data_IF_160176649801
#
_entry.id   IF_160176649801
#
_cell.length_a   1.000
_cell.length_b   1.000
_cell.length_c   1.000
_cell.angle_alpha   90.00
_cell.angle_beta   90.00
_cell.angle_gamma   90.00
#
_symmetry.space_group_name_H-M   'P 1'
#
loop_
_entity.id
_entity.type
_entity.pdbx_description
1 polymer ?
#
# COMPACT_ATOMS: atom_id res chain seq x y z
N UNK A 1 34.00 -42.09 45.79
CA UNK A 1 33.80 -42.39 47.16
C UNK A 1 33.68 -41.14 47.54
N UNK A 2 32.76 -41.03 49.04
CA UNK A 2 32.27 -39.74 49.26
C UNK A 2 32.76 -38.17 50.07
N UNK A 3 32.33 -37.29 50.05
CA UNK A 3 32.54 -36.10 50.83
C UNK A 3 33.28 -36.23 52.27
N UNK A 4 34.16 -34.90 52.58
CA UNK A 4 33.47 -33.89 53.46
C UNK A 4 33.73 -32.75 53.16
N UNK A 5 32.03 -32.22 53.41
CA UNK A 5 31.70 -30.71 53.98
C UNK A 5 32.19 -30.24 55.14
N UNK A 6 32.63 -29.02 55.81
CA UNK A 6 31.83 -28.33 56.64
C UNK A 6 33.22 -27.36 56.96
N UNK A 7 32.40 -25.51 57.92
CA UNK A 7 31.21 -25.32 57.48
C UNK A 7 31.21 -24.01 57.26
N UNK A 8 30.20 -23.68 57.78
CA UNK A 8 29.50 -22.22 57.67
C UNK A 8 30.37 -21.23 59.03
N UNK A 9 30.24 -19.82 58.40
CA UNK A 9 30.32 -18.56 59.21
C UNK A 9 29.32 -17.43 58.71
N UNK A 10 28.01 -17.64 59.15
CA UNK A 10 27.09 -16.80 59.23
C UNK A 10 27.40 -15.95 61.02
N UNK A 11 27.37 -14.66 60.94
CA UNK A 11 26.08 -14.13 61.24
C UNK A 11 26.69 -12.90 61.43
N UNK A 12 26.08 -11.18 62.42
CA UNK A 12 25.15 -10.90 62.15
C UNK A 12 24.22 -9.53 61.20
N UNK A 13 22.99 -9.13 60.34
CA UNK A 13 22.27 -8.09 60.70
C UNK A 13 23.05 -7.10 61.73
N UNK A 14 22.21 -5.75 61.20
CA UNK A 14 20.65 -4.77 60.92
C UNK A 14 21.40 -3.22 60.88
N UNK A 15 20.26 -2.78 60.67
CA UNK A 15 19.61 -2.14 59.51
C UNK A 15 19.73 -0.34 59.27
N UNK A 16 18.73 -0.06 58.14
CA UNK A 16 18.63 0.98 57.53
C UNK A 16 19.61 2.04 57.21
N UNK A 17 19.29 2.97 56.09
CA UNK A 17 18.01 3.07 55.82
C UNK A 17 17.87 3.63 54.25
N UNK A 18 16.45 3.14 53.53
CA UNK A 18 15.87 4.36 52.55
C UNK A 18 16.72 5.47 51.94
N UNK A 19 16.77 5.67 50.69
CA UNK A 19 16.47 6.67 49.92
C UNK A 19 17.00 6.62 48.52
N UNK A 20 16.23 6.35 47.20
CA UNK A 20 16.07 6.87 46.03
C UNK A 20 17.12 7.10 45.15
N UNK A 21 17.50 6.42 44.23
CA UNK A 21 18.19 6.90 43.02
C UNK A 21 17.34 5.91 41.76
N UNK A 22 16.98 6.39 40.90
CA UNK A 22 16.30 5.84 39.29
C UNK A 22 17.81 5.43 39.08
N UNK A 23 17.97 4.26 38.83
CA UNK A 23 19.04 3.80 37.46
C UNK A 23 18.00 3.60 36.53
N UNK A 24 18.24 4.45 35.48
CA UNK A 24 17.92 4.48 33.97
C UNK A 24 18.01 2.95 33.68
N UNK A 25 17.15 2.57 33.68
CA UNK A 25 16.62 1.09 32.86
C UNK A 25 16.46 1.69 31.44
N UNK A 26 17.61 2.09 30.95
CA UNK A 26 17.44 2.00 28.93
C UNK A 26 17.38 0.63 28.89
N UNK A 27 16.29 0.18 28.84
CA UNK A 27 15.55 -1.46 28.09
C UNK A 27 15.96 -1.14 26.61
N UNK A 28 16.71 -0.63 26.07
CA UNK A 28 17.21 -1.26 24.65
C UNK A 28 17.40 -2.34 24.72
N UNK A 29 15.78 -3.31 24.11
CA UNK A 29 15.82 -3.97 22.87
C UNK A 29 14.35 -4.54 22.60
N UNK A 30 13.76 -3.43 22.11
CA UNK A 30 12.17 -3.73 21.53
C UNK A 30 12.57 -3.54 20.16
N UNK A 31 12.72 -4.99 19.75
CA UNK A 31 12.62 -4.92 17.83
C UNK A 31 11.96 -3.80 17.14
N UNK A 32 12.21 -3.26 16.53
CA UNK A 32 11.97 -1.62 16.15
C UNK A 32 10.66 -2.18 14.99
N UNK A 33 9.57 -1.73 15.75
CA UNK A 33 7.70 -1.93 15.25
C UNK A 33 8.07 -0.69 14.47
N UNK A 34 7.37 -1.19 13.12
CA UNK A 34 7.04 0.34 12.21
C UNK A 34 5.63 0.59 12.67
N UNK A 35 5.35 1.80 13.34
CA UNK A 35 3.77 2.33 13.16
C UNK A 35 3.67 3.36 12.11
N UNK A 36 2.82 3.25 11.40
CA UNK A 36 2.30 3.70 10.38
C UNK A 36 1.58 4.94 10.78
N UNK A 37 1.61 6.23 10.78
CA UNK A 37 1.09 7.27 10.70
C UNK A 37 0.08 7.77 9.33
N UNK A 38 -1.08 8.63 9.85
CA UNK A 38 -2.44 9.35 8.25
C UNK A 38 -1.47 10.06 8.27
N UNK A 39 -1.60 10.19 6.86
CA UNK A 39 -0.98 11.28 6.14
C UNK A 39 -2.54 12.83 6.48
N UNK A 40 -2.31 13.73 6.86
CA UNK A 40 -3.29 14.55 7.27
C UNK A 40 -3.61 15.41 5.61
N UNK A 41 -3.12 15.77 4.72
CA UNK A 41 -2.96 16.53 3.46
C UNK A 41 -4.20 16.23 2.42
N UNK A 42 -5.02 15.09 3.10
CA UNK A 42 -6.70 14.77 2.20
C UNK A 42 -7.39 15.79 2.56
N UNK A 43 -7.45 16.42 3.80
CA UNK A 43 -8.20 17.12 4.50
C UNK A 43 -8.77 18.17 4.48
N UNK A 44 -8.19 19.07 3.27
CA UNK A 44 -8.55 20.16 3.11
C UNK A 44 -9.90 20.91 2.35
N UNK A 45 -10.51 19.61 1.65
CA UNK A 45 -11.52 19.75 1.21
C UNK A 45 -12.60 19.50 1.36
N UNK A 46 -12.77 18.61 2.65
CA UNK A 46 -13.52 17.93 3.60
C UNK A 46 -13.72 19.11 4.79
N UNK A 47 -13.00 19.71 5.35
CA UNK A 47 -12.63 21.06 5.85
C UNK A 47 -13.18 22.35 5.58
N UNK A 48 -12.87 22.55 4.10
CA UNK A 48 -13.67 23.23 3.51
C UNK A 48 -14.97 23.52 3.07
N UNK A 49 -15.49 21.66 2.82
CA UNK A 49 -17.33 21.31 2.79
C UNK A 49 -17.45 21.92 4.10
N UNK A 50 -16.92 21.95 5.22
CA UNK A 50 -17.51 21.53 6.42
C UNK A 50 -17.47 23.19 6.77
N UNK A 51 -16.77 24.40 6.50
CA UNK A 51 -16.55 25.44 6.52
C UNK A 51 -17.74 26.25 5.90
N UNK A 52 -17.36 25.84 4.46
CA UNK A 52 -18.53 26.43 3.76
C UNK A 52 -19.95 26.42 4.38
N UNK A 53 -20.26 25.18 4.49
CA UNK A 53 -21.76 24.59 4.67
C UNK A 53 -22.50 25.42 5.87
N UNK A 54 -21.62 25.90 7.01
CA UNK A 54 -21.60 26.73 8.19
C UNK A 54 -21.65 27.93 7.98
N UNK A 55 -21.13 28.50 6.74
CA UNK A 55 -20.89 30.18 6.57
C UNK A 55 -22.27 30.11 5.69
N UNK A 56 -22.67 29.18 5.19
CA UNK A 56 -24.02 28.94 4.44
C UNK A 56 -25.12 29.16 5.19
N UNK A 57 -25.19 28.36 6.37
CA UNK A 57 -26.14 28.48 7.20
C UNK A 57 -26.48 29.06 8.09
N UNK A 58 -25.34 30.02 8.54
CA UNK A 58 -25.20 31.21 9.24
C UNK A 58 -25.73 33.26 8.66
N UNK A 59 -25.65 32.64 7.33
CA UNK A 59 -25.84 34.05 6.37
C UNK A 59 -27.64 34.35 6.48
N UNK A 60 -28.16 35.17 6.86
CA UNK A 60 -29.61 34.94 6.84
C UNK A 60 -30.05 35.51 5.57
N UNK A 61 -31.17 34.60 5.12
CA UNK A 61 -31.57 34.59 4.01
C UNK A 61 -33.06 34.21 3.82
N UNK A 62 -33.74 35.09 3.71
CA UNK A 62 -35.43 34.36 3.31
C UNK A 62 -35.68 33.39 2.42
N UNK A 63 -35.82 32.28 2.90
CA UNK A 63 -36.39 31.04 1.75
C UNK A 63 -35.74 30.62 0.60
N UNK A 64 -34.41 29.54 1.14
CA UNK A 64 -34.01 28.94 -0.07
C UNK A 64 -34.03 27.56 0.98
N UNK A 65 -34.86 26.79 1.30
CA UNK A 65 -34.89 25.47 2.03
C UNK A 65 -33.73 24.74 1.27
N UNK A 66 -33.58 24.73 -0.23
CA UNK A 66 -32.67 23.94 -0.82
C UNK A 66 -31.55 24.34 -0.81
N UNK A 67 -31.22 25.46 -0.53
CA UNK A 67 -29.93 25.93 0.12
C UNK A 67 -29.60 25.30 1.63
N UNK A 68 -30.57 24.99 2.22
CA UNK A 68 -30.65 24.88 3.54
C UNK A 68 -30.35 23.29 3.72
N UNK A 69 -30.84 21.80 3.08
CA UNK A 69 -30.29 20.98 2.63
C UNK A 69 -29.28 21.01 1.80
N UNK A 70 -29.04 21.26 1.35
CA UNK A 70 -27.48 21.36 0.58
C UNK A 70 -26.21 21.50 1.82
N UNK A 71 -26.55 22.67 2.56
CA UNK A 71 -25.44 23.21 3.49
C UNK A 71 -25.41 22.21 4.52
N UNK A 72 -26.51 21.19 4.79
CA UNK A 72 -26.56 20.40 5.77
C UNK A 72 -26.23 19.11 5.43
N UNK A 73 -26.04 18.64 3.89
CA UNK A 73 -25.42 17.93 3.19
C UNK A 73 -24.16 18.17 3.48
N UNK A 74 -23.73 18.95 3.01
CA UNK A 74 -22.58 19.69 3.27
C UNK A 74 -21.83 19.22 4.23
N UNK A 75 -22.05 19.57 5.49
CA UNK A 75 -21.89 19.79 6.63
C UNK A 75 -21.75 18.21 7.39
N UNK A 76 -22.63 17.56 7.27
CA UNK A 76 -22.75 16.24 7.39
C UNK A 76 -21.70 15.16 6.44
N UNK A 77 -22.06 15.77 5.51
CA UNK A 77 -20.70 14.71 5.05
C UNK A 77 -19.41 14.85 5.01
N UNK A 78 -18.70 16.05 4.87
CA UNK A 78 -17.85 16.62 5.63
C UNK A 78 -17.38 16.30 6.76
N UNK A 79 -18.29 16.29 7.58
CA UNK A 79 -18.61 16.38 9.08
C UNK A 79 -18.37 14.89 9.57
N UNK A 80 -18.38 13.56 8.73
CA UNK A 80 -18.16 12.37 8.90
C UNK A 80 -16.73 12.06 8.18
N UNK A 81 -16.30 12.75 7.13
CA UNK A 81 -15.33 12.28 6.44
C UNK A 81 -14.20 12.69 7.70
N UNK A 82 -14.12 13.99 8.07
CA UNK A 82 -13.97 14.95 8.88
C UNK A 82 -13.48 13.97 10.22
N UNK A 83 -14.40 13.61 10.38
CA UNK A 83 -14.46 12.22 11.93
C UNK A 83 -14.12 11.16 11.51
N UNK A 84 -14.19 10.41 10.37
CA UNK A 84 -13.60 9.47 10.18
C UNK A 84 -11.64 9.05 9.83
N UNK A 85 -11.43 10.49 9.51
CA UNK A 85 -9.95 11.36 9.66
C UNK A 85 -9.15 11.14 10.93
N UNK A 86 -10.03 11.82 11.83
CA UNK A 86 -9.91 12.06 13.28
C UNK A 86 -9.59 10.59 14.13
N UNK A 87 -10.07 9.76 13.68
CA UNK A 87 -9.71 8.38 14.02
C UNK A 87 -8.41 7.89 14.28
N UNK A 88 -8.50 7.23 15.43
CA UNK A 88 -6.65 6.59 15.05
C UNK A 88 -6.06 5.50 14.68
N UNK A 89 -5.75 5.74 13.63
CA UNK A 89 -4.99 4.38 12.23
C UNK A 89 -3.88 4.17 13.26
N UNK A 90 -3.68 2.84 13.63
CA UNK A 90 -2.74 2.33 14.11
C UNK A 90 -2.64 1.10 13.44
N UNK A 91 -1.70 0.68 12.39
CA UNK A 91 -1.14 0.03 11.01
C UNK A 91 -0.02 0.17 12.10
N UNK A 92 0.49 -1.14 13.10
CA UNK A 92 2.07 -1.71 12.98
C UNK A 92 2.41 -2.41 12.33
N UNK A 93 3.57 -2.24 12.07
CA UNK A 93 3.94 -3.79 11.49
C UNK A 93 5.14 -4.15 12.45
N UNK A 94 5.27 -5.37 12.81
CA UNK A 94 6.45 -5.84 14.12
C UNK A 94 6.36 -7.56 14.27
N UNK A 95 7.19 -7.68 14.91
CA UNK A 95 7.93 -9.54 14.77
C UNK A 95 6.91 -10.75 14.60
N UNK A 96 5.78 -10.10 15.78
CA UNK A 96 4.67 -10.85 16.05
C UNK A 96 3.55 -10.71 15.32
N UNK A 97 3.67 -9.88 14.16
CA UNK A 97 2.68 -9.64 13.17
C UNK A 97 2.21 -8.23 12.76
N UNK A 98 0.94 -8.34 12.05
CA UNK A 98 0.40 -7.10 11.97
C UNK A 98 -0.81 -6.39 12.76
N UNK A 99 -0.29 -5.26 13.45
CA UNK A 99 -1.41 -4.74 14.10
C UNK A 99 -2.41 -3.62 13.34
N UNK A 100 -4.07 -4.23 13.40
CA UNK A 100 -4.76 -3.04 12.25
C UNK A 100 -5.74 -3.12 13.29
N UNK A 101 -6.11 -1.29 13.25
CA UNK A 101 -7.43 -1.08 13.96
C UNK A 101 -8.20 -0.36 12.63
N UNK A 102 -9.09 -0.60 12.28
CA UNK A 102 -10.05 -0.82 10.95
C UNK A 102 -11.96 -0.91 11.56
N UNK A 103 -12.80 -0.20 11.10
CA UNK A 103 -13.69 -1.21 11.20
C UNK A 103 -13.66 -2.61 10.67
N UNK A 104 -14.38 -3.42 11.28
CA UNK A 104 -14.25 -4.51 10.79
C UNK A 104 -13.14 -5.71 11.27
N UNK A 105 -11.69 -5.08 11.76
CA UNK A 105 -10.43 -5.55 12.02
C UNK A 105 -10.26 -4.64 13.16
N UNK A 106 -9.92 -4.96 14.06
CA UNK A 106 -9.53 -4.72 15.28
C UNK A 106 -8.47 -4.97 15.85
N UNK A 107 -7.69 -5.61 15.75
CA UNK A 107 -6.95 -6.87 16.40
C UNK A 107 -4.98 -7.30 15.74
N UNK A 108 -4.36 -7.32 16.62
CA UNK A 108 -3.20 -8.32 15.91
C UNK A 108 -3.40 -9.44 14.98
N UNK A 109 -3.25 -9.03 14.08
CA UNK A 109 -3.30 -10.11 12.90
C UNK A 109 -1.28 -11.17 12.96
N UNK A 110 -1.44 -12.29 13.48
CA UNK A 110 -0.03 -12.93 13.39
C UNK A 110 0.44 -13.41 12.13
N UNK A 111 1.38 -12.98 11.79
CA UNK A 111 2.08 -13.85 10.57
C UNK A 111 1.66 -15.56 10.45
N UNK A 112 1.58 -16.26 11.52
CA UNK A 112 0.51 -17.22 11.15
C UNK A 112 -0.54 -17.19 10.23
N UNK A 113 -1.46 -16.35 10.51
CA UNK A 113 -2.72 -16.47 10.02
C UNK A 113 -2.81 -15.73 8.46
N UNK A 114 -1.34 -15.13 8.29
CA UNK A 114 -1.04 -14.85 6.76
C UNK A 114 -0.54 -15.78 6.22
N UNK A 115 -1.23 -15.77 5.07
CA UNK A 115 -0.63 -16.73 4.42
C UNK A 115 -0.03 -16.14 3.22
N UNK A 116 -0.68 -14.92 2.61
CA UNK A 116 0.13 -14.00 1.44
C UNK A 116 0.18 -12.24 1.80
N UNK A 117 1.12 -11.30 1.74
CA UNK A 117 0.98 -10.20 1.90
C UNK A 117 1.71 -9.34 0.45
N UNK A 118 0.54 -8.39 -0.02
CA UNK A 118 0.89 -8.28 -0.94
C UNK A 118 0.96 -6.78 -1.31
N UNK A 119 2.01 -6.16 -1.54
CA UNK A 119 1.93 -4.57 -1.80
C UNK A 119 1.48 -4.41 -3.45
N UNK A 120 0.40 -3.51 -3.59
CA UNK A 120 0.12 -3.81 -5.92
C UNK A 120 -0.14 -2.41 -5.80
N UNK A 121 -0.73 -1.30 -6.82
CA UNK A 121 -1.28 -0.33 -7.33
C UNK A 121 -2.25 -0.70 -8.50
N UNK A 122 -3.90 -0.61 -7.58
CA UNK A 122 -4.84 -1.16 -8.58
C UNK A 122 -4.57 -0.27 -10.04
N UNK A 123 -5.36 -0.92 -10.84
CA UNK A 123 -5.03 -0.09 -12.44
C UNK A 123 -6.10 1.08 -12.06
N UNK A 124 -5.12 2.10 -13.47
CA UNK A 124 -5.99 3.52 -13.13
C UNK A 124 -6.86 3.54 -13.73
N UNK A 125 -8.20 4.46 -12.93
CA UNK A 125 -9.44 4.75 -13.17
C UNK A 125 -10.27 5.60 -13.80
N UNK A 126 -10.15 5.89 -14.96
CA UNK A 126 -10.41 7.26 -15.84
C UNK A 126 -9.47 7.99 -15.83
N UNK A 127 -8.28 7.25 -16.05
CA UNK A 127 -7.13 8.18 -15.99
C UNK A 127 -6.11 8.88 -14.86
N UNK A 128 -7.07 8.47 -13.17
CA UNK A 128 -6.36 8.90 -12.32
C UNK A 128 -5.96 7.49 -11.70
N UNK A 129 -4.34 7.73 -11.70
CA UNK A 129 -3.90 6.35 -10.89
C UNK A 129 -3.97 6.35 -9.16
N UNK A 130 -4.71 4.90 -9.22
CA UNK A 130 -4.81 4.48 -7.75
C UNK A 130 -3.96 4.67 -7.25
N UNK A 131 -4.12 4.79 -5.69
CA UNK A 131 -3.08 5.04 -4.60
C UNK A 131 -2.82 3.22 -4.47
N UNK A 132 -1.34 2.87 -4.14
CA UNK A 132 -1.41 1.87 -3.55
C UNK A 132 -1.77 1.43 -2.44
N UNK A 133 -2.04 0.14 -2.46
CA UNK A 133 -2.74 -0.71 -1.56
C UNK A 133 -2.33 -2.33 -1.04
N UNK A 134 -2.69 -2.40 0.37
CA UNK A 134 -1.96 -3.80 0.91
C UNK A 134 -3.13 -4.54 0.82
N UNK A 135 -2.80 -5.79 0.43
CA UNK A 135 -3.84 -6.88 0.50
C UNK A 135 -3.08 -7.95 1.44
N UNK A 136 -3.83 -8.82 1.72
CA UNK A 136 -3.52 -9.78 2.91
C UNK A 136 -4.49 -10.90 2.68
N UNK A 137 -3.60 -12.13 2.00
CA UNK A 137 -4.56 -13.42 1.76
C UNK A 137 -4.78 -14.31 3.47
N UNK A 138 -5.61 -14.61 4.25
CA UNK A 138 -5.55 -14.92 5.10
C UNK A 138 -5.48 -16.66 4.91
N UNK A 139 -4.71 -17.55 6.12
CA UNK A 139 -4.07 -18.69 6.20
C UNK A 139 -5.58 -19.56 5.81
N UNK A 140 -5.31 -20.80 5.28
CA UNK A 140 -6.61 -21.84 5.25
C UNK A 140 -7.09 -21.77 6.56
N UNK A 141 -8.52 -21.90 6.54
CA UNK A 141 -8.93 -22.02 8.00
C UNK A 141 -9.32 -20.80 9.15
N UNK A 142 -8.62 -19.69 8.53
CA UNK A 142 -8.60 -18.39 9.26
C UNK A 142 -10.08 -17.43 9.04
N UNK A 143 -10.66 -17.62 9.64
CA UNK A 143 -11.99 -16.91 9.11
C UNK A 143 -11.47 -15.23 9.73
N UNK A 144 -11.57 -14.04 8.84
CA UNK A 144 -11.60 -13.00 9.12
C UNK A 144 -12.75 -11.78 9.47
N UNK A 145 -13.07 -11.03 10.63
CA UNK A 145 -14.01 -10.19 11.03
C UNK A 145 -14.46 -9.19 9.63
N UNK A 146 -13.25 -9.19 8.74
CA UNK A 146 -13.76 -8.81 7.91
C UNK A 146 -14.25 -9.07 6.31
N UNK A 147 -15.21 -8.59 5.07
CA UNK A 147 -15.28 -8.81 4.30
C UNK A 147 -14.24 -9.24 3.22
N UNK A 148 -14.09 -10.05 2.65
CA UNK A 148 -12.83 -10.02 1.51
C UNK A 148 -13.25 -9.62 0.24
N UNK A 149 -13.48 -8.64 0.01
CA UNK A 149 -13.70 -7.24 -0.86
C UNK A 149 -12.68 -7.47 -2.38
N UNK A 150 -11.31 -7.78 -1.77
CA UNK A 150 -10.45 -8.03 -3.09
C UNK A 150 -9.84 -9.18 -3.19
N UNK A 151 -9.10 -9.46 -4.25
CA UNK A 151 -8.34 -10.63 -4.86
C UNK A 151 -6.91 -10.30 -5.19
N UNK A 152 -6.09 -11.20 -5.08
CA UNK A 152 -4.83 -11.57 -5.36
C UNK A 152 -4.45 -11.32 -7.06
N UNK A 153 -3.95 -10.13 -6.94
CA UNK A 153 -3.42 -9.71 -8.28
C UNK A 153 -3.17 -11.10 -9.25
N UNK A 154 -1.87 -11.77 -8.66
CA UNK A 154 -1.60 -12.86 -9.30
C UNK A 154 -2.63 -13.99 -9.60
N UNK A 155 -2.64 -14.81 -8.59
CA UNK A 155 -3.72 -16.12 -8.42
C UNK A 155 -4.98 -16.02 -7.78
N UNK A 156 -5.49 -14.71 -7.80
CA UNK A 156 -6.82 -14.88 -7.62
C UNK A 156 -7.90 -15.03 -6.59
N UNK A 157 -6.80 -15.67 -5.46
CA UNK A 157 -7.10 -16.00 -4.08
C UNK A 157 -7.79 -14.36 -3.43
N UNK A 158 -8.66 -14.97 -2.62
CA UNK A 158 -9.66 -14.15 -1.73
C UNK A 158 -8.55 -13.37 -1.32
N UNK A 159 -8.55 -12.13 -1.06
CA UNK A 159 -7.61 -11.18 -0.23
C UNK A 159 -8.91 -9.84 0.34
N UNK A 160 -8.57 -9.50 1.74
CA UNK A 160 -8.54 -9.02 2.87
C UNK A 160 -7.56 -7.48 2.28
N UNK A 161 -8.33 -6.30 2.17
CA UNK A 161 -7.50 -4.95 1.89
C UNK A 161 -7.43 -4.34 3.48
N UNK A 162 -5.96 -4.38 3.93
CA UNK A 162 -5.38 -4.02 4.85
C UNK A 162 -5.30 -2.44 5.21
N UNK A 163 -5.17 -1.94 3.71
CA UNK A 163 -4.39 -0.81 3.84
C UNK A 163 -4.18 0.08 2.36
N UNK A 164 -4.51 1.30 2.27
CA UNK A 164 -4.66 2.03 1.58
C UNK A 164 -3.73 3.24 1.75
N UNK A 165 -2.42 2.85 0.88
CA UNK A 165 -1.52 4.11 1.42
C UNK A 165 -1.65 5.32 0.63
N UNK A 166 -2.62 5.77 -0.03
CA UNK A 166 -2.46 7.18 -0.11
C UNK A 166 -3.14 7.92 0.93
N UNK A 167 -3.29 7.01 1.91
CA UNK A 167 -3.98 7.90 3.43
C UNK A 167 -2.44 7.59 4.41
N UNK A 168 -1.29 7.18 3.98
CA UNK A 168 -0.35 7.13 4.80
C UNK A 168 0.42 8.01 4.16
N UNK A 169 1.52 8.94 5.79
CA UNK A 169 2.47 9.14 5.37
C UNK A 169 3.70 9.31 4.99
N UNK A 170 4.05 7.93 5.54
CA UNK A 170 5.54 6.76 5.06
C UNK A 170 5.33 6.84 3.57
N UNK A 171 6.82 6.25 3.15
CA UNK A 171 7.22 6.27 1.58
C UNK A 171 6.51 5.23 1.65
N UNK A 172 5.76 4.34 0.33
CA UNK A 172 5.66 3.09 -0.29
C UNK A 172 6.43 1.77 0.05
N UNK A 173 7.53 2.72 -0.31
CA UNK A 173 8.79 1.71 -0.29
C UNK A 173 9.46 1.65 1.37
N UNK A 174 9.31 2.76 2.11
CA UNK A 174 9.61 2.17 3.31
C UNK A 174 8.72 0.93 4.40
N UNK A 175 7.35 1.42 3.44
CA UNK A 175 6.35 0.23 4.02
C UNK A 175 6.73 -1.08 4.06
N UNK A 176 7.29 -1.22 2.38
CA UNK A 176 8.15 -2.26 1.86
C UNK A 176 8.83 -2.73 2.32
N UNK A 177 10.01 -2.37 2.78
CA UNK A 177 11.03 -2.62 3.55
C UNK A 177 10.64 -3.05 4.82
N UNK A 178 9.92 -2.04 5.66
CA UNK A 178 9.46 -2.78 6.49
C UNK A 178 8.63 -4.11 6.92
N UNK A 179 7.66 -4.20 5.89
CA UNK A 179 6.97 -5.44 5.33
C UNK A 179 7.95 -7.32 5.03
N UNK A 180 8.82 -6.47 4.21
CA UNK A 180 9.87 -7.40 3.74
C UNK A 180 11.02 -8.11 4.84
N UNK A 181 10.98 -7.39 5.58
CA UNK A 181 11.97 -7.33 6.96
C UNK A 181 11.39 -8.35 8.05
N UNK A 182 10.03 -7.95 8.28
CA UNK A 182 9.51 -8.88 9.65
C UNK A 182 8.06 -9.77 8.71
N UNK A 183 7.96 -9.83 7.38
CA UNK A 183 6.48 -10.57 6.81
C UNK A 183 7.49 -11.95 6.08
N UNK A 184 8.95 -11.41 5.77
CA UNK A 184 9.58 -12.33 5.08
C UNK A 184 9.03 -12.87 3.90
N UNK A 185 9.06 -14.31 3.67
CA UNK A 185 8.23 -14.59 2.08
C UNK A 185 6.87 -14.77 2.35
N UNK A 186 6.40 -14.47 3.31
CA UNK A 186 4.89 -13.98 2.96
C UNK A 186 4.47 -12.67 1.90
N UNK A 187 5.05 -11.37 2.25
CA UNK A 187 5.44 -10.35 1.45
C UNK A 187 6.06 -10.26 0.03
N UNK A 188 4.92 -9.96 -1.07
CA UNK A 188 5.29 -9.57 -1.99
C UNK A 188 5.05 -8.45 -2.65
N UNK A 189 5.86 -7.59 -2.83
CA UNK A 189 6.07 -6.47 -3.35
C UNK A 189 5.77 -6.24 -5.22
N UNK A 190 4.66 -6.69 -5.53
CA UNK A 190 4.35 -6.39 -7.12
C UNK A 190 4.65 -4.74 -7.74
N UNK A 191 4.80 -3.66 -6.78
CA UNK A 191 5.32 -2.30 -7.49
C UNK A 191 6.64 -3.15 -7.69
N UNK A 192 7.17 -3.34 -7.04
CA UNK A 192 8.85 -3.84 -6.99
C UNK A 192 9.02 -4.65 -8.66
N UNK A 193 8.27 -5.84 -8.26
CA UNK A 193 8.48 -6.47 -9.58
C UNK A 193 8.05 -6.26 -10.44
N UNK A 194 6.91 -5.28 -10.71
CA UNK A 194 6.47 -4.77 -12.52
C UNK A 194 7.72 -3.67 -12.72
N UNK A 195 8.18 -2.78 -11.56
CA UNK A 195 9.36 -1.92 -11.97
C UNK A 195 10.83 -2.70 -12.80
N UNK A 196 11.31 -3.69 -11.94
CA UNK A 196 12.03 -4.74 -12.11
C UNK A 196 12.06 -5.17 -13.46
N UNK A 197 10.80 -5.73 -13.98
CA UNK A 197 10.51 -6.28 -15.51
C UNK A 197 11.14 -5.27 -16.60
N UNK A 198 10.08 -4.15 -16.21
CA UNK A 198 10.53 -3.33 -16.96
C UNK A 198 10.14 -1.62 -16.71
N UNK A 199 11.52 -1.24 -16.55
CA UNK A 199 11.60 0.11 -15.98
C UNK A 199 11.41 1.49 -17.03
N UNK A 200 10.12 2.03 -16.52
CA UNK A 200 9.72 3.49 -16.77
C UNK A 200 10.16 4.30 -15.98
N UNK A 201 11.42 5.52 -17.26
CA UNK A 201 11.42 6.27 -16.92
C UNK A 201 9.74 7.77 -16.68
N UNK A 202 9.60 8.55 -15.57
CA UNK A 202 8.65 9.70 -15.62
C UNK A 202 8.06 10.36 -16.72
N UNK A 203 7.35 10.27 -17.57
CA UNK A 203 6.70 10.16 -18.97
C UNK A 203 6.26 11.52 -18.34
N UNK A 204 6.61 12.81 -19.14
CA UNK A 204 6.84 13.88 -18.89
C UNK A 204 5.50 13.82 -19.76
N UNK A 205 4.29 14.88 -19.01
CA UNK A 205 3.13 15.71 -19.03
C UNK A 205 3.69 17.03 -20.30
N UNK A 206 2.60 16.95 -21.29
CA UNK A 206 2.99 17.97 -22.56
C UNK A 206 1.89 18.54 -23.06
N UNK A 207 1.67 19.41 -23.78
CA UNK A 207 0.61 19.87 -24.53
C UNK A 207 0.40 18.84 -25.88
N UNK A 208 -0.75 18.27 -26.18
CA UNK A 208 -0.65 17.63 -27.44
C UNK A 208 0.35 16.23 -27.51
N UNK A 209 -0.28 15.69 -25.95
CA UNK A 209 0.59 14.16 -25.29
C UNK A 209 -0.32 13.22 -26.13
N UNK A 210 -0.14 12.17 -25.94
CA UNK A 210 -1.15 10.69 -25.86
C UNK A 210 -1.74 10.89 -24.49
N UNK A 211 -3.35 10.34 -24.89
CA UNK A 211 -3.86 10.32 -23.61
C UNK A 211 -2.80 8.68 -22.62
N UNK A 212 -3.16 9.63 -21.14
CA UNK A 212 -2.49 8.94 -20.35
C UNK A 212 -2.79 7.44 -20.58
N UNK A 213 -4.23 7.20 -20.13
CA UNK A 213 -5.16 5.99 -19.47
C UNK A 213 -4.61 5.11 -20.12
N UNK A 214 -4.45 5.14 -21.78
CA UNK A 214 -4.03 3.97 -22.98
C UNK A 214 -2.96 3.40 -22.60
N UNK A 215 -2.12 4.28 -22.49
CA UNK A 215 -0.48 4.51 -22.33
C UNK A 215 -0.26 3.60 -21.17
N UNK A 216 -0.73 3.79 -20.09
CA UNK A 216 -0.40 3.73 -18.66
C UNK A 216 -1.09 2.17 -18.72
N UNK A 217 -1.75 1.82 -19.27
CA UNK A 217 -2.92 0.48 -19.21
C UNK A 217 -1.70 -0.67 -19.68
N UNK A 218 -1.46 0.30 -21.43
CA UNK A 218 -0.65 -0.76 -22.27
C UNK A 218 1.21 -1.22 -21.82
N UNK A 219 1.50 -0.39 -20.99
CA UNK A 219 2.72 -0.27 -20.33
C UNK A 219 2.76 -1.02 -18.98
N UNK A 220 1.10 -1.24 -18.18
CA UNK A 220 1.07 -1.95 -17.28
C UNK A 220 0.55 -3.42 -17.42
N UNK A 221 0.17 -3.80 -18.56
CA UNK A 221 0.12 -4.63 -18.97
C UNK A 221 1.41 -5.80 -19.74
N UNK A 222 2.07 -4.93 -20.21
CA UNK A 222 3.25 -5.78 -20.37
C UNK A 222 4.61 -5.72 -19.54
N UNK A 223 4.10 -4.99 -18.07
CA UNK A 223 5.03 -5.15 -17.06
C UNK A 223 4.45 -6.24 -16.53
N UNK A 224 2.84 -6.47 -16.09
CA UNK A 224 2.38 -7.79 -15.60
C UNK A 224 2.62 -9.08 -16.34
N UNK A 225 3.10 -8.49 -17.76
CA UNK A 225 3.13 -9.82 -18.83
C UNK A 225 4.94 -10.59 -18.85
N UNK A 226 5.76 -9.68 -18.75
CA UNK A 226 7.05 -9.87 -18.28
C UNK A 226 7.44 -10.21 -16.77
N UNK A 227 6.74 -9.63 -16.14
CA UNK A 227 7.11 -9.99 -14.29
C UNK A 227 6.47 -11.48 -14.00
N UNK A 228 5.17 -12.25 -14.30
CA UNK A 228 4.74 -13.08 -14.24
C UNK A 228 3.64 -13.48 -15.22
N UNK A 229 3.73 -13.26 -16.47
CA UNK A 229 2.82 -13.81 -17.20
C UNK A 229 4.03 -15.00 -18.29
N UNK A 230 3.59 -15.94 -19.13
CA UNK A 230 3.64 -17.28 -19.35
C UNK A 230 3.93 -16.26 -20.61
N UNK A 231 4.73 -17.29 -21.70
CA UNK A 231 4.44 -16.56 -23.09
C UNK A 231 3.58 -16.73 -24.10
N UNK A 232 2.18 -17.33 -23.36
CA UNK A 232 0.73 -16.57 -24.24
C UNK A 232 0.32 -15.22 -24.11
N UNK A 233 0.43 -14.53 -22.13
CA UNK A 233 0.79 -13.65 -22.00
C UNK A 233 1.97 -12.58 -22.55
N UNK A 234 2.87 -12.90 -22.90
CA UNK A 234 4.10 -12.05 -23.31
C UNK A 234 3.51 -11.85 -24.69
N UNK A 235 2.93 -12.46 -26.04
CA UNK A 235 2.43 -12.23 -27.06
C UNK A 235 1.04 -11.59 -26.91
N UNK A 236 0.54 -11.83 -26.35
CA UNK A 236 -0.82 -11.06 -26.16
C UNK A 236 -0.59 -9.56 -25.67
N UNK A 237 0.22 -9.29 -24.37
CA UNK A 237 0.53 -7.58 -24.51
C UNK A 237 1.17 -7.34 -25.78
N UNK A 238 2.22 -7.89 -26.38
CA UNK A 238 3.12 -7.45 -27.46
C UNK A 238 2.27 -7.03 -28.35
N UNK A 239 1.47 -7.41 -28.84
CA UNK A 239 0.03 -7.46 -29.97
C UNK A 239 -0.50 -6.51 -29.44
N UNK A 240 -0.86 -6.26 -28.25
CA UNK A 240 -1.67 -4.97 -27.89
C UNK A 240 -0.81 -3.77 -27.97
N UNK A 241 0.30 -3.95 -28.11
CA UNK A 241 1.55 -2.71 -27.75
C UNK A 241 1.32 -1.81 -29.59
N UNK A 242 1.51 -3.00 -30.24
CA UNK A 242 2.06 -2.81 -31.50
C UNK A 242 0.51 -2.86 -32.21
N UNK A 243 -0.40 -3.24 -32.33
CA UNK A 243 -1.49 -2.53 -32.60
C UNK A 243 -2.31 -1.30 -32.31
N UNK A 244 -1.85 -0.94 -30.86
CA UNK A 244 -2.25 0.25 -30.17
C UNK A 244 -1.43 1.29 -31.50
N UNK A 245 0.31 1.07 -31.42
CA UNK A 245 1.27 1.75 -32.27
C UNK A 245 0.66 1.90 -34.00
N UNK A 246 0.10 0.87 -34.27
CA UNK A 246 -0.54 1.60 -35.56
C UNK A 246 -1.21 1.62 -36.18
N UNK A 247 -2.34 1.55 -34.97
CA UNK A 247 -3.60 2.39 -35.31
C UNK A 247 -3.76 3.81 -34.76
N UNK A 248 -2.10 3.72 -33.65
CA UNK A 248 -2.47 5.47 -33.84
C UNK A 248 -2.89 5.23 -32.32
N UNK A 249 -2.12 6.38 -31.46
CA UNK A 249 -2.60 6.55 -30.22
C UNK A 249 -3.22 7.85 -30.43
N UNK A 250 -4.48 8.22 -29.73
CA UNK A 250 -5.67 8.96 -29.32
C UNK A 250 -4.70 10.29 -28.42
N UNK A 251 -4.65 11.66 -29.04
CA UNK A 251 -3.70 12.62 -28.84
C UNK A 251 -4.86 13.70 -27.81
N UNK A 252 -4.12 14.12 -26.45
CA UNK A 252 -5.47 14.85 -25.83
C UNK A 252 -4.83 16.03 -25.99
N UNK A 253 -5.19 17.28 -25.64
CA UNK A 253 -5.01 18.68 -25.04
C UNK A 253 -3.60 18.24 -24.32
N UNK A 254 -3.89 17.97 -23.10
CA UNK A 254 -2.46 17.36 -22.28
C UNK A 254 -2.35 15.96 -22.01
N UNK A 255 -1.30 15.27 -22.17
CA UNK A 255 -1.04 13.99 -22.08
C UNK A 255 0.15 13.67 -22.18
N UNK A 256 1.12 12.41 -22.00
CA UNK A 256 1.97 11.97 -22.21
C UNK A 256 2.80 12.50 -23.86
N UNK A 257 4.39 12.57 -23.78
CA UNK A 257 4.97 13.43 -24.51
C UNK A 257 5.02 12.47 -25.44
N UNK A 258 4.92 12.03 -26.45
CA UNK A 258 4.82 11.11 -27.93
C UNK A 258 5.74 10.81 -28.03
N UNK A 259 6.90 11.21 -28.18
CA UNK A 259 8.16 10.66 -28.17
C UNK A 259 8.75 9.57 -27.09
N UNK A 260 8.25 10.23 -26.24
CA UNK A 260 9.01 9.54 -24.89
C UNK A 260 7.63 8.48 -24.64
N UNK A 261 6.87 8.34 -25.17
CA UNK A 261 5.72 6.97 -25.15
C UNK A 261 5.63 6.43 -26.16
N UNK A 262 6.31 7.07 -28.32
CA UNK A 262 6.93 5.66 -28.62
C UNK A 262 7.96 4.91 -28.58
N UNK A 263 8.99 5.68 -27.72
CA UNK A 263 10.18 4.93 -27.40
C UNK A 263 10.06 3.75 -26.55
N UNK A 264 9.42 4.31 -25.21
CA UNK A 264 8.81 3.17 -24.38
C UNK A 264 8.08 2.06 -24.76
N UNK A 265 7.21 1.89 -25.74
CA UNK A 265 6.46 1.45 -26.54
C UNK A 265 7.31 0.05 -27.10
N UNK A 266 7.95 1.00 -27.88
CA UNK A 266 9.00 -0.01 -28.81
C UNK A 266 9.76 -0.31 -28.18
N UNK A 267 10.30 -0.26 -27.14
CA UNK A 267 11.21 -1.05 -26.32
C UNK A 267 10.44 -2.26 -25.67
N UNK A 268 9.44 -2.21 -24.82
CA UNK A 268 8.16 -2.72 -24.38
C UNK A 268 8.17 -4.24 -25.40
N UNK A 269 7.64 -3.74 -26.38
CA UNK A 269 7.25 -4.72 -27.22
C UNK A 269 8.92 -5.53 -28.02
N UNK A 270 9.91 -4.81 -27.51
CA UNK A 270 11.31 -5.47 -27.79
C UNK A 270 11.63 -6.24 -26.92
N UNK A 271 11.13 -5.79 -25.28
CA UNK A 271 11.52 -6.99 -24.46
C UNK A 271 10.07 -7.40 -24.09
N UNK A 272 8.94 -7.65 -24.82
CA UNK A 272 8.02 -9.28 -24.93
C UNK A 272 8.21 -9.89 -25.66
N UNK A 273 9.21 -9.47 -26.84
CA UNK A 273 9.32 -10.49 -27.89
C UNK A 273 11.00 -11.61 -27.45
N UNK A 274 11.57 -10.82 -26.14
CA UNK A 274 12.84 -11.37 -25.94
C UNK A 274 12.33 -13.09 -25.14
N UNK A 275 12.94 -13.88 -25.84
CA UNK A 275 12.33 -15.71 -25.10
C UNK A 275 13.23 -16.29 -24.46
N UNK A 276 14.34 -15.03 -23.23
CA UNK A 276 15.06 -15.81 -22.41
C UNK A 276 14.88 -16.42 -21.67
N UNK A 277 13.44 -16.75 -21.15
CA UNK A 277 13.22 -18.16 -20.33
C UNK A 277 13.09 -19.43 -20.19
N UNK A 278 13.74 -19.97 -21.52
CA UNK A 278 13.61 -21.61 -22.12
C UNK A 278 14.91 -21.91 -21.85
N UNK A 279 15.90 -21.48 -22.31
CA UNK A 279 17.50 -22.10 -22.56
C UNK A 279 18.25 -22.09 -21.20
N UNK A 280 17.52 -23.04 -20.02
CA UNK A 280 18.87 -23.09 -19.59
C UNK A 280 18.29 -24.98 -19.25
N UNK A 281 19.01 -25.73 -20.61
CA UNK A 281 19.41 -26.60 -20.54
C UNK A 281 20.33 -27.00 -19.11
N UNK A 282 20.55 -27.89 -18.34
CA UNK A 282 20.97 -28.11 -17.31
C UNK A 282 22.35 -28.66 -18.42
N UNK A 283 23.37 -28.45 -18.25
CA UNK A 283 24.55 -29.10 -18.49
C UNK A 283 25.41 -29.77 -18.14
N UNK A 284 25.11 -31.09 -18.18
CA UNK A 284 25.89 -32.70 -17.53
C UNK A 284 26.46 -32.12 -16.62
#
# INVERSE_FOLDING_TARGET
MPVPTVPDRRVPHRPARREDAHTDDHGQDGGQDVELRRNHGSLVLPAVCVLGGVVLLALPSERSLLRNLVAIGAVALGGVVLLGALRPFRFGIGPDGITVRRPGLRRLIRWTEIQALVLDAPPPVAGVPAPPRLLMVPAPGVALDAPSTARHPVDGRPAVELLDLGQVRERPDDVAAALARHGGERFVDLLARRRAAFPVDDLTMGLRGYETSPVDRLIRQGQEALAWGGAPERQAARAAVEQARAAGLTVAARGYSTAQVDEALRSLSAALADDRTTDREPST
#
